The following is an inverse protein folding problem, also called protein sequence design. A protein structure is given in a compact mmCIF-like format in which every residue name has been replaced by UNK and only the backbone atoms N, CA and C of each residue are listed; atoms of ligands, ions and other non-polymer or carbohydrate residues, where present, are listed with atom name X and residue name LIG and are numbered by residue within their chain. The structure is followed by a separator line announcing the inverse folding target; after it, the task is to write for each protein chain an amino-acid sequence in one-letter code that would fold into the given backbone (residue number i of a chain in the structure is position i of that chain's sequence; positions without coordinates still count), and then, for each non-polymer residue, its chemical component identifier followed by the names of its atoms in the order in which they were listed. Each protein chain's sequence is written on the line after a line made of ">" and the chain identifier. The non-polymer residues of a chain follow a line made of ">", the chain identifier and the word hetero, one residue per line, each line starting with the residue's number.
data_IF_546854038084
#
_entry.id   IF_546854038084
#
_cell.length_a   1.000
_cell.length_b   1.000
_cell.length_c   1.000
_cell.angle_alpha   90.00
_cell.angle_beta   90.00
_cell.angle_gamma   90.00
#
_symmetry.space_group_name_H-M   'P 1'
#
loop_
_entity.id
_entity.type
_entity.pdbx_description
1 polymer ?
#
# COMPACT_ATOMS: atom_id res chain seq x y z
N UNK A 1 -1.25 24.32 16.00
CA UNK A 1 -2.57 25.26 16.61
C UNK A 1 -2.88 24.22 17.86
N UNK A 2 -3.22 24.63 18.55
CA UNK A 2 -4.02 23.63 19.75
C UNK A 2 -5.62 24.04 20.01
N UNK A 3 -6.15 23.00 20.28
CA UNK A 3 -7.47 23.50 20.32
C UNK A 3 -7.85 22.48 21.53
N UNK A 4 -9.17 23.05 22.25
CA UNK A 4 -9.04 22.24 23.43
C UNK A 4 -10.99 22.57 23.37
N UNK A 5 -11.22 21.36 23.74
CA UNK A 5 -12.89 21.48 23.98
C UNK A 5 -13.60 20.56 25.53
N UNK A 6 -14.34 21.85 25.90
CA UNK A 6 -14.73 20.67 27.28
C UNK A 6 -16.11 20.38 27.57
N UNK A 7 -16.65 19.34 27.85
CA UNK A 7 -17.90 19.41 28.16
C UNK A 7 -18.49 18.68 29.33
N UNK A 8 -19.87 18.97 29.75
CA UNK A 8 -20.38 18.88 30.57
C UNK A 8 -21.77 17.98 30.24
N UNK A 9 -21.82 16.99 30.66
CA UNK A 9 -23.39 16.03 30.38
C UNK A 9 -23.65 16.09 28.67
N UNK A 10 -22.32 15.83 28.05
CA UNK A 10 -22.26 16.09 26.77
C UNK A 10 -22.64 17.29 25.71
N UNK A 11 -22.54 18.26 26.68
CA UNK A 11 -22.83 19.52 26.07
C UNK A 11 -21.19 20.46 25.65
N UNK A 12 -21.02 20.99 25.12
CA UNK A 12 -19.94 21.60 24.72
C UNK A 12 -19.89 23.07 25.66
N UNK A 13 -19.26 23.43 26.80
CA UNK A 13 -19.03 24.53 27.67
C UNK A 13 -18.03 25.56 27.64
N UNK A 14 -17.14 25.03 27.01
CA UNK A 14 -15.51 25.70 26.89
C UNK A 14 -14.84 25.01 25.84
N UNK A 15 -14.33 26.16 25.07
CA UNK A 15 -13.28 25.53 23.70
C UNK A 15 -12.16 27.01 23.76
N UNK A 16 -10.94 26.31 23.36
CA UNK A 16 -9.53 27.04 23.41
C UNK A 16 -9.27 27.92 24.70
N UNK A 17 -9.43 26.83 25.56
CA UNK A 17 -8.63 26.75 26.99
C UNK A 17 -7.19 27.71 26.53
N UNK A 18 -6.34 28.16 27.60
CA UNK A 18 -4.53 28.40 27.70
C UNK A 18 -4.77 27.02 28.13
N UNK A 19 -3.06 27.04 29.19
CA UNK A 19 -2.50 25.80 29.66
C UNK A 19 -3.04 25.82 31.18
N UNK A 20 -3.25 27.11 31.96
CA UNK A 20 -3.58 27.72 32.94
C UNK A 20 -5.05 27.08 33.37
N UNK A 21 -6.06 27.89 32.75
CA UNK A 21 -7.26 26.96 32.32
C UNK A 21 -7.84 25.47 32.24
N UNK A 22 -6.93 25.02 31.37
CA UNK A 22 -6.94 23.29 31.29
C UNK A 22 -6.63 22.95 32.54
N UNK A 23 -5.43 23.64 33.35
CA UNK A 23 -4.89 22.36 34.68
C UNK A 23 -6.24 22.74 35.74
N UNK A 24 -6.79 24.15 35.53
CA UNK A 24 -8.20 24.07 36.55
C UNK A 24 -9.53 23.13 36.10
N UNK A 25 -9.36 23.13 35.25
CA UNK A 25 -10.57 22.35 34.29
C UNK A 25 -10.55 20.59 34.53
N UNK A 26 -8.93 19.77 34.51
CA UNK A 26 -8.67 18.66 34.75
C UNK A 26 -8.76 18.41 36.55
N UNK A 27 -9.31 19.86 36.78
CA UNK A 27 -8.99 18.92 38.61
C UNK A 27 -10.30 18.46 38.66
N UNK A 28 -11.37 18.92 37.95
CA UNK A 28 -12.78 18.94 38.13
C UNK A 28 -13.00 17.91 37.18
N UNK A 29 -13.60 16.40 38.00
CA UNK A 29 -13.66 14.92 37.55
C UNK A 29 -14.90 14.85 36.97
N UNK A 30 -15.94 16.01 37.05
CA UNK A 30 -17.44 16.09 36.30
C UNK A 30 -17.56 16.46 34.64
N UNK A 31 -16.21 16.95 34.29
CA UNK A 31 -15.55 17.95 33.46
C UNK A 31 -15.34 16.60 32.35
N UNK A 32 -15.59 16.66 30.82
CA UNK A 32 -14.50 15.72 30.15
C UNK A 32 -13.83 17.25 28.89
N UNK A 33 -12.44 16.39 28.76
CA UNK A 33 -11.84 17.62 28.40
C UNK A 33 -11.18 16.46 26.97
N UNK A 34 -10.98 17.36 25.33
CA UNK A 34 -10.43 16.74 24.31
C UNK A 34 -9.29 18.20 24.16
N UNK A 35 -8.43 17.66 23.89
CA UNK A 35 -7.25 18.78 23.30
C UNK A 35 -6.50 18.44 22.39
N UNK A 36 -6.60 18.61 21.42
CA UNK A 36 -5.87 18.79 20.13
C UNK A 36 -4.87 19.27 19.67
N UNK A 37 -3.59 18.66 19.76
CA UNK A 37 -2.32 19.19 19.42
C UNK A 37 -1.77 19.29 17.83
N UNK A 38 -2.06 20.05 17.02
CA UNK A 38 -1.69 20.07 15.99
C UNK A 38 -0.72 20.59 15.37
N UNK A 39 0.33 19.95 15.23
CA UNK A 39 2.04 20.63 14.85
C UNK A 39 2.30 21.44 15.75
N UNK A 40 2.07 21.25 17.24
CA UNK A 40 2.92 21.99 18.26
C UNK A 40 4.15 22.46 18.04
N UNK A 41 4.51 23.54 18.35
CA UNK A 41 6.05 23.62 18.78
C UNK A 41 6.14 22.55 19.75
N UNK A 42 8.07 21.92 20.05
CA UNK A 42 8.23 20.85 21.10
C UNK A 42 7.44 21.63 22.37
N UNK A 43 7.96 22.57 22.77
CA UNK A 43 7.88 23.09 24.40
C UNK A 43 6.15 23.16 24.06
N UNK A 44 5.20 23.83 23.28
CA UNK A 44 3.48 23.83 23.59
C UNK A 44 3.33 22.44 23.60
N UNK A 45 3.76 21.31 23.13
CA UNK A 45 3.56 19.66 23.37
C UNK A 45 3.74 19.84 24.92
N UNK A 46 5.57 19.92 25.20
CA UNK A 46 5.96 19.46 26.35
C UNK A 46 4.96 19.82 27.51
N UNK A 47 4.96 21.13 27.56
CA UNK A 47 4.18 22.16 28.28
C UNK A 47 2.38 21.44 28.32
N UNK A 48 2.17 20.84 27.58
CA UNK A 48 0.57 20.51 28.15
C UNK A 48 0.72 18.76 27.79
N UNK A 49 1.30 17.97 27.74
CA UNK A 49 1.58 16.90 28.04
C UNK A 49 2.34 16.37 29.43
N UNK A 50 3.14 17.33 29.81
CA UNK A 50 4.03 17.04 31.33
C UNK A 50 3.27 18.18 32.21
N UNK A 51 3.23 19.28 31.90
CA UNK A 51 2.67 20.18 32.85
C UNK A 51 1.31 19.97 33.44
N UNK A 52 0.51 20.09 32.26
CA UNK A 52 -1.06 19.80 32.74
C UNK A 52 -1.61 18.82 33.19
N UNK A 53 -1.17 17.84 31.73
CA UNK A 53 -1.38 15.75 32.05
C UNK A 53 -0.72 15.29 32.86
N UNK A 54 0.85 15.40 32.57
CA UNK A 54 1.37 14.57 33.37
C UNK A 54 1.74 13.01 33.08
N UNK A 55 1.77 13.22 31.53
CA UNK A 55 2.43 12.12 31.16
C UNK A 55 3.55 11.28 31.72
N UNK A 56 3.85 10.43 31.50
CA UNK A 56 5.11 9.53 31.71
C UNK A 56 6.08 10.01 30.40
N UNK A 57 7.50 10.54 31.13
CA UNK A 57 8.30 10.90 30.19
C UNK A 57 8.46 9.95 28.62
N UNK A 58 8.62 8.72 29.02
CA UNK A 58 8.40 7.85 28.00
C UNK A 58 7.36 7.87 26.65
N UNK A 59 6.47 8.31 27.14
CA UNK A 59 5.25 8.31 26.16
C UNK A 59 5.43 9.75 25.64
N UNK A 60 5.92 10.73 26.33
CA UNK A 60 6.17 12.23 25.33
C UNK A 60 7.03 12.08 24.69
N UNK A 61 8.00 11.34 24.72
CA UNK A 61 9.42 11.22 23.68
C UNK A 61 9.20 10.65 22.71
N UNK A 62 8.19 9.40 22.93
CA UNK A 62 7.64 8.35 21.85
C UNK A 62 6.36 9.09 20.72
N UNK A 63 5.72 10.46 21.73
CA UNK A 63 4.45 11.19 20.77
C UNK A 63 5.34 12.11 20.55
N UNK A 64 6.95 13.26 20.81
CA UNK A 64 6.82 14.04 19.88
C UNK A 64 8.45 13.37 18.81
N UNK A 65 8.58 12.18 18.69
CA UNK A 65 9.44 11.05 17.55
C UNK A 65 8.77 10.75 17.14
N UNK A 66 8.51 10.88 15.93
CA UNK A 66 7.82 10.09 14.88
C UNK A 66 7.88 8.48 15.07
N UNK A 67 6.83 8.36 15.41
CA UNK A 67 6.65 6.20 15.12
C UNK A 67 6.77 5.57 14.02
N UNK A 68 6.91 4.60 13.78
CA UNK A 68 6.77 4.06 12.40
C UNK A 68 5.62 3.15 12.75
N UNK A 69 5.46 2.53 13.63
CA UNK A 69 4.25 1.35 13.97
C UNK A 69 3.27 2.06 15.09
N UNK A 70 2.32 1.56 14.78
CA UNK A 70 1.10 1.50 15.41
C UNK A 70 1.04 0.76 16.57
N UNK A 71 0.66 1.02 18.25
CA UNK A 71 1.03 0.64 19.20
C UNK A 71 -0.09 0.98 20.67
N UNK A 72 0.04 0.56 21.51
CA UNK A 72 -0.88 0.80 22.81
C UNK A 72 -0.03 0.44 23.99
N UNK A 73 -0.05 1.55 24.65
CA UNK A 73 0.30 1.22 25.50
C UNK A 73 -0.51 1.52 27.23
N UNK A 74 -0.40 0.93 28.13
CA UNK A 74 -0.89 0.99 29.46
C UNK A 74 -0.60 1.95 30.75
N UNK A 75 -0.94 2.65 30.72
CA UNK A 75 -0.09 3.54 31.61
C UNK A 75 -1.10 3.73 33.27
N UNK A 76 -1.98 2.73 33.03
CA UNK A 76 -3.17 2.48 34.61
C UNK A 76 -4.16 3.69 34.52
N UNK A 77 -3.66 5.00 34.33
CA UNK A 77 -4.61 5.78 34.49
C UNK A 77 -4.76 6.41 33.08
N UNK A 78 -4.52 6.13 32.12
CA UNK A 78 -4.04 6.56 30.72
C UNK A 78 -3.82 5.18 29.84
N UNK A 79 -4.75 5.23 28.37
CA UNK A 79 -4.06 4.43 27.46
C UNK A 79 -3.15 5.47 26.32
N UNK A 80 -2.14 5.26 26.12
CA UNK A 80 -1.33 5.82 25.31
C UNK A 80 -1.36 4.68 23.56
N UNK A 81 -1.72 5.43 22.42
CA UNK A 81 -2.06 4.75 21.31
C UNK A 81 -1.38 5.72 20.44
N UNK A 82 -0.54 5.05 19.81
CA UNK A 82 0.14 5.38 18.25
C UNK A 82 -0.68 4.70 17.05
N UNK A 83 -1.50 5.74 16.07
CA UNK A 83 -2.45 5.06 14.87
C UNK A 83 -1.88 6.07 13.87
N UNK A 84 -1.97 5.49 12.91
CA UNK A 84 -1.55 6.14 11.36
C UNK A 84 -2.76 6.27 10.56
N UNK A 85 -2.85 7.33 10.11
CA UNK A 85 -4.06 7.87 8.95
C UNK A 85 -3.47 7.52 7.67
N UNK A 86 -3.87 7.36 6.62
CA UNK A 86 -3.76 7.47 5.15
C UNK A 86 -3.99 8.92 4.72
N UNK A 87 -2.93 9.07 3.74
CA UNK A 87 -3.28 10.93 3.09
C UNK A 87 -2.61 10.40 1.76
N UNK A 88 -3.19 11.54 1.05
CA UNK A 88 -2.50 11.38 -0.56
C UNK A 88 -1.91 13.04 -0.60
N UNK A 89 -0.45 12.78 -0.95
CA UNK A 89 0.07 14.11 -1.09
C UNK A 89 -0.38 14.88 -2.31
N UNK A 90 0.09 15.94 -2.86
CA UNK A 90 -0.36 17.18 -3.86
C UNK A 90 0.22 16.11 -5.32
N UNK A 91 1.03 15.15 -5.25
CA UNK A 91 1.53 14.43 -6.38
C UNK A 91 0.58 12.91 -6.33
N UNK A 92 -0.16 12.86 -6.15
CA UNK A 92 -1.15 11.36 -5.60
C UNK A 92 -0.36 10.33 -5.39
N UNK A 93 0.79 10.86 -4.19
CA UNK A 93 1.12 9.31 -4.20
C UNK A 93 1.01 9.13 -2.03
N UNK A 94 0.81 8.32 -2.01
CA UNK A 94 0.40 7.21 -0.83
C UNK A 94 1.15 8.33 0.35
N UNK A 95 0.88 8.41 1.53
CA UNK A 95 1.69 8.53 2.93
C UNK A 95 0.89 8.40 3.90
N UNK A 96 1.21 8.27 5.08
CA UNK A 96 1.04 7.89 6.19
C UNK A 96 1.02 8.81 7.42
N UNK A 97 0.17 9.38 8.04
CA UNK A 97 0.16 10.76 9.12
C UNK A 97 -0.13 9.94 10.30
N UNK A 98 0.97 10.32 11.31
CA UNK A 98 0.58 9.72 12.73
C UNK A 98 -0.38 10.27 13.44
N UNK A 99 -1.11 9.68 14.13
CA UNK A 99 -2.27 10.39 15.24
C UNK A 99 -1.89 9.67 16.25
N UNK A 100 -1.32 10.20 17.24
CA UNK A 100 -1.13 9.88 19.10
C UNK A 100 -2.25 10.42 19.72
N UNK A 101 -2.81 9.61 20.67
CA UNK A 101 -4.09 9.60 21.51
C UNK A 101 -3.77 9.15 22.87
N UNK A 102 -3.69 10.15 23.80
CA UNK A 102 -3.75 9.81 25.07
C UNK A 102 -4.96 9.69 25.69
N UNK A 103 -5.36 8.80 26.23
CA UNK A 103 -7.17 8.16 26.51
C UNK A 103 -7.45 8.03 28.04
N UNK A 104 -7.80 9.34 28.82
CA UNK A 104 -7.81 9.13 30.05
C UNK A 104 -9.49 8.61 30.80
N UNK A 105 -9.60 8.54 31.65
CA UNK A 105 -11.72 8.25 31.91
C UNK A 105 -11.96 9.68 31.56
N UNK A 106 -11.86 10.88 31.97
CA UNK A 106 -12.28 11.76 31.43
C UNK A 106 -11.49 13.07 30.77
N UNK A 107 -10.77 12.44 30.13
CA UNK A 107 -9.59 13.14 28.50
C UNK A 107 -9.21 12.18 28.50
N UNK A 108 -9.23 13.38 26.48
CA UNK A 108 -8.45 12.72 25.37
C UNK A 108 -7.32 14.03 24.99
N UNK A 109 -6.08 13.09 24.49
CA UNK A 109 -5.43 14.20 24.11
C UNK A 109 -4.63 13.79 22.65
N UNK A 110 -4.79 14.63 21.54
CA UNK A 110 -4.64 13.72 20.64
C UNK A 110 -3.14 14.87 20.07
N UNK A 111 -2.26 13.96 19.20
CA UNK A 111 -1.32 14.71 18.77
C UNK A 111 -1.17 14.30 17.30
N UNK A 112 -1.11 15.33 16.41
CA UNK A 112 -0.59 14.99 14.82
C UNK A 112 0.21 16.39 14.08
N UNK A 113 1.39 16.00 13.57
CA UNK A 113 2.18 16.89 12.74
C UNK A 113 1.13 17.38 11.59
N UNK A 114 0.34 16.83 10.53
CA UNK A 114 -0.19 17.02 9.44
C UNK A 114 -1.71 17.34 10.12
N UNK A 115 -2.48 17.60 8.68
CA UNK A 115 -3.64 18.24 8.84
C UNK A 115 -4.29 16.23 8.64
N UNK A 116 -5.49 16.35 9.63
CA UNK A 116 -5.98 14.68 9.25
C UNK A 116 -7.69 15.32 9.08
N UNK A 117 -7.90 14.62 8.12
CA UNK A 117 -9.62 14.68 7.83
C UNK A 117 -10.52 13.91 9.10
N UNK A 118 -9.62 13.03 9.60
CA UNK A 118 -10.89 12.20 11.06
C UNK A 118 -10.99 13.42 12.09
N UNK A 119 -9.78 14.45 12.54
CA UNK A 119 -10.05 15.10 13.32
C UNK A 119 -10.76 16.58 13.41
N UNK A 120 -10.60 17.27 11.77
CA UNK A 120 -11.17 17.95 11.32
C UNK A 120 -12.98 17.96 11.30
N UNK A 121 -13.03 16.25 10.58
CA UNK A 121 -14.20 15.90 10.35
C UNK A 121 -15.02 15.96 12.11
N UNK A 122 -14.60 15.35 13.11
CA UNK A 122 -14.89 14.77 14.52
C UNK A 122 -15.02 16.59 15.08
N UNK A 123 -14.15 17.33 14.93
CA UNK A 123 -14.43 18.66 15.32
C UNK A 123 -15.82 19.11 14.81
N UNK A 124 -16.01 19.13 13.47
CA UNK A 124 -17.38 19.72 12.95
C UNK A 124 -18.39 19.25 13.85
N UNK A 125 -18.43 17.99 13.97
CA UNK A 125 -19.85 17.11 14.45
C UNK A 125 -19.75 17.28 15.72
N UNK A 126 -18.54 17.74 16.37
CA UNK A 126 -18.98 18.33 18.02
C UNK A 126 -19.25 19.43 18.40
N UNK A 127 -18.99 20.78 17.25
CA UNK A 127 -19.97 21.71 17.04
C UNK A 127 -21.06 21.54 16.84
N UNK A 128 -21.42 21.03 16.20
CA UNK A 128 -22.97 20.84 15.19
C UNK A 128 -24.00 19.67 16.45
N UNK A 129 -22.84 18.59 17.06
CA UNK A 129 -24.00 17.70 17.63
C UNK A 129 -22.83 17.28 18.67
N UNK A 130 -22.52 18.23 20.30
CA UNK A 130 -21.61 17.54 21.03
C UNK A 130 -22.16 16.02 21.75
N UNK A 131 -23.44 16.21 21.92
CA UNK A 131 -24.16 14.84 22.33
C UNK A 131 -23.93 13.32 22.26
N UNK A 132 -23.91 13.85 20.69
CA UNK A 132 -23.81 11.97 19.61
C UNK A 132 -22.27 12.14 20.09
N UNK A 133 -21.37 12.56 20.51
CA UNK A 133 -19.99 11.87 20.83
C UNK A 133 -19.32 11.79 22.22
N UNK A 134 -19.73 13.13 22.69
CA UNK A 134 -18.95 13.41 23.70
C UNK A 134 -19.77 13.11 25.08
N UNK A 135 -19.83 11.87 25.21
CA UNK A 135 -20.61 10.89 26.49
C UNK A 135 -19.34 10.11 27.02
N UNK A 136 -17.96 9.95 26.91
CA UNK A 136 -17.09 8.96 27.54
C UNK A 136 -15.60 9.85 26.14
N UNK A 137 -14.71 9.95 26.94
CA UNK A 137 -13.63 10.34 26.15
C UNK A 137 -13.11 8.55 25.45
N UNK A 138 -13.50 7.46 26.19
CA UNK A 138 -13.26 6.30 24.89
C UNK A 138 -14.52 6.31 23.88
N UNK A 139 -15.51 6.82 23.44
CA UNK A 139 -16.34 6.98 22.82
C UNK A 139 -15.79 8.01 21.88
N UNK A 140 -15.65 8.88 22.18
CA UNK A 140 -14.50 10.11 20.87
C UNK A 140 -13.63 9.29 20.70
N UNK A 141 -12.91 8.65 21.27
CA UNK A 141 -11.23 8.03 20.80
C UNK A 141 -11.72 6.97 19.41
N UNK A 142 -12.78 6.47 19.95
CA UNK A 142 -13.58 5.37 19.01
C UNK A 142 -13.87 6.13 17.54
N UNK A 143 -14.49 7.28 17.95
CA UNK A 143 -15.26 7.78 16.33
C UNK A 143 -13.95 8.61 15.79
N UNK A 144 -13.23 9.02 16.40
CA UNK A 144 -11.68 9.32 15.84
C UNK A 144 -10.98 8.31 14.88
N UNK A 145 -10.76 6.75 15.65
CA UNK A 145 -10.22 5.76 15.04
C UNK A 145 -11.25 5.33 14.07
N UNK A 146 -12.24 5.36 14.10
CA UNK A 146 -13.61 4.65 13.08
C UNK A 146 -13.16 5.68 11.72
N UNK A 147 -13.43 6.74 11.54
CA UNK A 147 -13.29 7.72 10.86
C UNK A 147 -11.72 7.57 10.11
N UNK A 148 -10.96 7.62 10.77
CA UNK A 148 -9.37 7.37 10.28
C UNK A 148 -9.33 6.04 9.44
N UNK A 149 -10.24 5.10 10.08
CA UNK A 149 -10.19 3.51 9.47
C UNK A 149 -11.29 3.78 8.12
N UNK A 150 -12.20 4.40 8.51
CA UNK A 150 -12.92 4.63 6.67
C UNK A 150 -12.26 5.03 5.78
N UNK A 151 -11.24 6.33 6.07
CA UNK A 151 -10.21 6.43 5.12
C UNK A 151 -9.38 6.04 4.23
N UNK A 152 -9.72 4.53 4.56
CA UNK A 152 -8.34 3.81 3.71
C UNK A 152 -9.32 3.27 2.16
N UNK A 153 -10.67 3.23 2.53
CA UNK A 153 -11.76 2.73 1.66
C UNK A 153 -10.95 3.40 0.32
N UNK A 154 -11.37 4.89 -0.07
CA UNK A 154 -11.21 5.21 -1.03
C UNK A 154 -9.71 4.85 -1.55
N UNK A 155 -8.70 4.65 -0.97
CA UNK A 155 -7.62 4.63 -1.10
C UNK A 155 -7.32 2.86 -1.60
N UNK A 156 -7.59 1.89 -1.01
CA UNK A 156 -7.91 0.91 -1.58
C UNK A 156 -8.84 0.72 -3.09
N UNK A 157 -9.29 1.66 -3.14
CA UNK A 157 -10.43 1.56 -4.42
C UNK A 157 -9.34 1.89 -5.64
N UNK A 158 -9.36 3.33 -5.04
CA UNK A 158 -7.73 3.68 -6.09
C UNK A 158 -7.25 2.83 -6.61
N UNK A 159 -6.29 1.75 -5.47
CA UNK A 159 -4.90 0.96 -6.17
C UNK A 159 -5.48 -0.33 -6.89
N UNK A 160 -7.31 -0.21 -6.26
CA UNK A 160 -7.48 -1.23 -7.61
C UNK A 160 -7.97 -0.79 -8.62
N UNK A 161 -8.42 0.01 -9.09
CA UNK A 161 -8.57 0.14 -10.08
C UNK A 161 -6.97 0.49 -11.10
N UNK A 162 -5.79 0.95 -10.38
CA UNK A 162 -4.76 0.99 -10.77
C UNK A 162 -4.16 -0.18 -11.06
N UNK A 163 -4.41 -1.56 -10.04
CA UNK A 163 -3.78 -2.54 -10.48
C UNK A 163 -4.66 -3.28 -11.53
N UNK A 164 -6.29 -2.95 -11.59
CA UNK A 164 -6.69 -3.52 -12.51
C UNK A 164 -6.11 -2.78 -13.67
N UNK A 165 -6.06 -1.67 -14.25
CA UNK A 165 -5.60 -0.94 -15.47
C UNK A 165 -4.27 -1.40 -15.90
N UNK A 166 -3.20 -1.54 -14.77
CA UNK A 166 -2.24 -2.08 -15.13
C UNK A 166 -2.19 -3.32 -15.36
N UNK A 167 -3.13 -4.33 -15.47
CA UNK A 167 -3.65 -6.00 -16.03
C UNK A 167 -4.02 -5.96 -17.06
N UNK A 168 -5.29 -4.74 -17.49
CA UNK A 168 -5.60 -4.62 -18.55
C UNK A 168 -4.38 -4.37 -19.88
N UNK A 169 -3.57 -3.39 -19.25
CA UNK A 169 -2.40 -2.87 -19.83
C UNK A 169 -1.66 -4.45 -20.47
N UNK A 170 -0.83 -5.43 -19.64
CA UNK A 170 -0.45 -6.80 -19.75
C UNK A 170 -1.25 -7.55 -21.11
N UNK A 171 -2.48 -7.29 -20.71
CA UNK A 171 -3.67 -8.34 -21.53
C UNK A 171 -3.84 -7.79 -22.65
N UNK A 172 -3.61 -6.46 -23.02
CA UNK A 172 -4.49 -6.63 -24.19
C UNK A 172 -3.27 -5.69 -24.80
N UNK A 173 -2.13 -5.86 -24.74
CA UNK A 173 -1.06 -4.61 -25.52
C UNK A 173 -0.26 -6.21 -26.29
N UNK A 174 -0.30 -5.74 -27.51
CA UNK A 174 0.50 -6.90 -28.07
C UNK A 174 2.02 -6.96 -27.45
N UNK A 175 2.75 -6.06 -27.57
CA UNK A 175 3.73 -6.02 -27.16
C UNK A 175 4.38 -5.72 -25.25
N UNK A 176 5.37 -6.49 -24.73
CA UNK A 176 5.79 -6.20 -23.44
C UNK A 176 6.38 -4.40 -23.29
N UNK A 177 5.10 -3.45 -22.72
CA UNK A 177 5.54 -2.48 -22.35
C UNK A 177 6.53 -2.14 -21.46
N UNK A 178 7.63 -1.09 -21.83
CA UNK A 178 8.32 -1.23 -20.33
C UNK A 178 8.25 -0.15 -19.23
N UNK A 179 6.73 0.38 -19.38
CA UNK A 179 6.23 1.22 -18.29
C UNK A 179 5.66 0.39 -17.23
N UNK A 180 5.71 -0.80 -17.78
CA UNK A 180 4.87 -2.06 -17.06
C UNK A 180 5.79 -2.53 -15.23
N UNK A 181 6.91 -2.59 -15.78
CA UNK A 181 7.96 -2.41 -14.66
C UNK A 181 7.78 -1.69 -13.76
N UNK A 182 7.96 -0.21 -14.07
CA UNK A 182 7.62 0.82 -13.12
C UNK A 182 6.68 1.15 -12.37
N UNK A 183 5.62 1.19 -13.72
CA UNK A 183 4.13 1.22 -12.71
C UNK A 183 3.96 0.00 -11.12
N UNK A 184 4.68 -1.46 -12.32
CA UNK A 184 4.24 -2.56 -10.89
C UNK A 184 5.43 -2.17 -9.64
N UNK A 185 6.19 -1.48 -9.86
CA UNK A 185 7.69 -1.28 -8.46
C UNK A 185 6.70 -0.24 -7.36
N UNK A 186 5.95 0.86 -8.20
CA UNK A 186 5.18 1.65 -7.32
C UNK A 186 4.01 1.52 -6.83
N UNK A 187 2.90 0.82 -7.13
CA UNK A 187 2.30 -0.46 -6.75
C UNK A 187 2.30 -0.96 -5.77
N UNK A 188 3.36 -1.72 -5.78
CA UNK A 188 3.91 -2.98 -4.96
C UNK A 188 4.19 -2.32 -3.79
N UNK A 189 5.02 -1.25 -3.61
CA UNK A 189 5.72 -0.08 -2.71
C UNK A 189 4.27 0.03 -1.70
N UNK A 190 3.32 0.67 -2.49
CA UNK A 190 2.30 1.37 -1.84
C UNK A 190 1.45 0.45 -1.30
N UNK A 191 1.01 -1.00 -1.73
CA UNK A 191 0.49 -1.98 -0.87
C UNK A 191 1.29 -2.47 -0.19
N UNK A 192 3.11 -2.33 0.35
CA UNK A 192 3.76 -2.82 1.41
C UNK A 192 3.68 -1.76 2.18
N UNK A 193 3.50 -0.51 1.92
CA UNK A 193 3.62 0.57 3.13
C UNK A 193 1.75 0.36 3.75
N UNK A 194 1.21 0.35 3.22
CA UNK A 194 -0.54 -0.04 3.76
C UNK A 194 -0.52 -1.49 4.65
N UNK A 195 0.54 -2.54 3.91
CA UNK A 195 0.40 -3.65 4.97
C UNK A 195 0.99 -3.51 6.11
N UNK A 196 2.36 -2.80 6.28
CA UNK A 196 3.03 -2.69 7.48
C UNK A 196 2.40 -1.84 8.34
N UNK A 197 1.46 -0.52 7.65
CA UNK A 197 0.78 0.37 8.64
C UNK A 197 -0.73 -0.88 9.88
N UNK A 198 -1.03 -1.13 8.53
CA UNK A 198 -2.81 -2.16 8.88
C UNK A 198 -2.67 -3.15 9.47
N UNK A 199 -1.29 -3.84 9.30
CA UNK A 199 -1.49 -5.48 10.41
C UNK A 199 -0.94 -4.68 11.94
N UNK A 200 -0.26 -3.65 12.26
CA UNK A 200 -0.03 -3.20 14.05
C UNK A 200 -1.45 -2.62 14.20
N UNK A 201 -2.09 -1.91 13.65
CA UNK A 201 -2.91 -1.30 13.74
C UNK A 201 -4.58 -2.08 14.03
N UNK A 202 -4.49 -3.23 13.54
CA UNK A 202 -5.20 -4.52 13.58
C UNK A 202 -5.16 -5.10 14.82
N UNK A 203 -4.07 -5.04 15.45
CA UNK A 203 -3.50 -5.96 16.89
C UNK A 203 -3.96 -5.00 17.55
N UNK A 204 -3.79 -4.11 17.56
CA UNK A 204 -4.42 -2.68 18.19
C UNK A 204 -5.63 -2.79 18.87
N UNK A 205 -6.40 -2.55 17.47
CA UNK A 205 -7.73 -2.91 17.82
C UNK A 205 -8.22 -3.91 17.75
N UNK A 206 -7.61 -5.10 17.80
CA UNK A 206 -8.12 -6.56 18.74
C UNK A 206 -7.84 -6.35 19.77
N UNK A 207 -7.09 -5.98 20.38
CA UNK A 207 -6.76 -5.89 21.79
C UNK A 207 -7.58 -4.76 22.61
N UNK A 208 -8.15 -3.84 21.90
CA UNK A 208 -9.24 -2.89 22.49
C UNK A 208 -11.39 -3.68 22.45
N UNK A 209 -10.86 -4.28 21.58
CA UNK A 209 -12.15 -5.08 21.13
C UNK A 209 -12.79 -6.57 22.30
N UNK A 210 -11.18 -6.78 22.60
CA UNK A 210 -11.49 -7.88 23.51
C UNK A 210 -11.60 -7.45 25.24
N UNK A 211 -11.58 -6.00 25.36
CA UNK A 211 -12.01 -5.11 26.33
C UNK A 211 -10.53 -5.61 27.55
N UNK A 212 -9.36 -5.45 27.14
CA UNK A 212 -8.21 -6.09 27.75
C UNK A 212 -7.53 -4.85 28.95
N UNK A 213 -8.50 -3.51 28.34
CA UNK A 213 -7.91 -2.33 29.29
C UNK A 213 -9.40 -1.59 29.88
N UNK A 214 -9.03 -1.20 31.30
CA UNK A 214 -10.48 -1.16 32.24
C UNK A 214 -10.90 0.44 31.56
N UNK A 215 -10.07 1.26 30.99
CA UNK A 215 -10.49 2.55 30.91
C UNK A 215 -11.50 2.61 29.75
N UNK A 216 -11.52 1.08 28.74
CA UNK A 216 -12.17 1.07 27.84
C UNK A 216 -13.71 0.35 28.56
N UNK A 217 -14.80 1.44 27.94
CA UNK A 217 -16.18 1.04 29.30
C UNK A 217 -16.44 -0.13 28.17
N UNK A 218 -17.14 -1.13 28.60
CA UNK A 218 -17.48 -2.52 27.90
C UNK A 218 -19.13 -2.42 26.79
N UNK A 219 -19.55 -1.45 26.71
CA UNK A 219 -20.56 -0.40 25.99
C UNK A 219 -20.09 -0.33 25.15
N UNK A 220 -18.45 -0.27 24.91
CA UNK A 220 -17.92 0.15 23.78
C UNK A 220 -17.53 -0.95 22.78
N UNK A 221 -16.95 -1.88 23.39
CA UNK A 221 -16.40 -3.25 22.88
C UNK A 221 -17.21 -3.57 21.53
N UNK A 222 -18.44 -3.62 21.25
CA UNK A 222 -18.83 -3.97 19.91
C UNK A 222 -18.76 -2.92 18.86
N UNK A 223 -18.54 -1.77 19.06
CA UNK A 223 -18.17 -0.93 18.20
C UNK A 223 -16.38 -1.16 17.60
N UNK A 224 -15.43 -1.30 19.08
CA UNK A 224 -13.86 -1.73 18.71
C UNK A 224 -14.03 -3.03 17.59
N UNK A 225 -15.08 -4.24 17.65
CA UNK A 225 -15.05 -5.36 17.05
C UNK A 225 -15.50 -4.73 15.88
N UNK A 226 -15.83 -3.69 15.23
CA UNK A 226 -16.54 -3.35 14.27
C UNK A 226 -15.46 -3.05 13.31
N UNK A 227 -14.71 -1.71 14.16
CA UNK A 227 -13.64 -1.22 14.20
C UNK A 227 -12.26 -2.08 13.54
N UNK A 228 -12.42 -3.11 14.40
CA UNK A 228 -11.25 -4.66 14.03
C UNK A 228 -11.87 -5.42 12.47
N UNK A 229 -12.84 -5.31 12.19
CA UNK A 229 -13.73 -6.02 11.20
C UNK A 229 -13.87 -5.25 10.08
N UNK A 230 -12.95 -3.60 10.43
CA UNK A 230 -12.75 -3.39 8.82
C UNK A 230 -11.59 -3.06 8.49
N UNK A 231 -10.56 -3.11 9.59
CA UNK A 231 -9.01 -3.19 9.24
C UNK A 231 -8.94 -4.62 8.89
N UNK A 232 -9.55 -5.74 8.89
CA UNK A 232 -9.42 -7.37 8.68
C UNK A 232 -9.75 -7.06 7.02
N UNK A 233 -10.71 -6.63 7.02
CA UNK A 233 -11.32 -6.57 5.27
C UNK A 233 -10.00 -5.65 4.52
N UNK A 234 -9.18 -4.59 5.26
CA UNK A 234 -8.60 -3.74 4.61
C UNK A 234 -7.39 -4.72 4.19
N UNK A 235 -6.81 -5.04 5.36
CA UNK A 235 -5.50 -6.40 5.02
C UNK A 235 -5.73 -7.34 4.22
N UNK A 236 -6.82 -8.22 4.01
CA UNK A 236 -7.42 -9.28 3.40
C UNK A 236 -7.37 -8.40 1.65
N UNK A 237 -7.87 -7.37 1.85
CA UNK A 237 -8.26 -6.76 0.51
C UNK A 237 -6.51 -6.31 -0.25
N UNK A 238 -5.85 -5.88 0.61
CA UNK A 238 -4.55 -5.42 0.19
C UNK A 238 -4.17 -6.77 -0.43
N UNK A 239 -3.96 -7.90 0.73
CA UNK A 239 -3.34 -8.69 0.48
C UNK A 239 -3.81 -9.77 -1.04
N UNK A 240 -4.88 -9.14 -1.44
CA UNK A 240 -5.54 -9.96 -2.44
C UNK A 240 -5.10 -9.28 -3.90
N UNK A 241 -5.12 -7.82 -3.81
CA UNK A 241 -4.66 -6.88 -4.67
C UNK A 241 -2.69 -7.39 -4.69
N UNK A 242 -2.08 -7.20 -3.90
CA UNK A 242 -0.64 -7.99 -3.80
C UNK A 242 -0.52 -9.14 -4.54
N UNK A 243 -1.37 -10.42 -4.16
CA UNK A 243 -1.41 -11.41 -4.89
C UNK A 243 -1.76 -10.98 -6.45
N UNK A 244 -2.89 -10.40 -6.75
CA UNK A 244 -3.45 -10.04 -8.54
C UNK A 244 -2.29 -9.44 -9.29
N UNK A 245 -1.18 -8.42 -8.54
CA UNK A 245 -0.11 -7.51 -9.10
C UNK A 245 1.08 -8.70 -9.31
N UNK A 246 0.92 -9.62 -8.50
CA UNK A 246 2.18 -10.28 -8.89
C UNK A 246 1.95 -11.68 -10.08
N UNK A 247 0.37 -11.65 -9.91
CA UNK A 247 -0.39 -12.41 -11.23
C UNK A 247 0.26 -11.63 -12.46
N UNK A 248 0.19 -10.73 -12.20
CA UNK A 248 -0.10 -9.60 -13.87
C UNK A 248 1.19 -9.92 -13.78
N UNK A 249 2.27 -9.58 -12.82
CA UNK A 249 3.93 -9.89 -13.57
C UNK A 249 4.44 -10.89 -13.97
N UNK A 250 3.68 -11.68 -13.57
CA UNK A 250 4.16 -13.44 -14.19
C UNK A 250 3.57 -13.47 -15.91
N UNK A 251 2.52 -12.76 -15.64
CA UNK A 251 2.04 -13.12 -17.16
C UNK A 251 2.48 -12.09 -18.25
N UNK A 252 2.81 -11.17 -17.63
CA UNK A 252 4.33 -9.56 -18.33
C UNK A 252 5.42 -10.51 -18.80
N UNK A 253 6.10 -11.42 -17.83
CA UNK A 253 7.18 -12.27 -18.04
C UNK A 253 7.22 -13.59 -19.36
N UNK A 254 5.67 -13.89 -19.05
CA UNK A 254 5.87 -15.16 -19.57
C UNK A 254 5.64 -14.42 -21.31
N UNK A 255 4.32 -13.12 -21.26
CA UNK A 255 4.60 -13.30 -22.88
C UNK A 255 5.56 -12.58 -23.31
N UNK A 256 6.69 -11.98 -22.92
CA UNK A 256 7.92 -11.27 -22.79
C UNK A 256 8.76 -12.58 -23.72
N UNK A 257 8.60 -13.52 -22.45
CA UNK A 257 9.66 -14.75 -23.15
C UNK A 257 9.02 -15.55 -24.13
N UNK A 258 7.54 -15.31 -24.85
CA UNK A 258 7.23 -16.11 -25.68
C UNK A 258 7.60 -15.21 -26.97
N UNK A 259 7.37 -13.99 -26.49
CA UNK A 259 7.82 -12.99 -27.93
C UNK A 259 9.07 -13.16 -28.58
N UNK A 260 10.38 -13.33 -27.23
CA UNK A 260 11.80 -13.51 -27.36
C UNK A 260 11.57 -15.11 -28.12
N UNK A 261 10.53 -16.17 -28.06
CA UNK A 261 10.82 -17.51 -28.21
C UNK A 261 10.59 -17.53 -29.71
N UNK A 262 9.43 -16.35 -30.43
CA UNK A 262 8.91 -16.32 -31.88
C UNK A 262 10.31 -15.74 -32.65
N UNK A 263 10.86 -14.47 -31.86
CA UNK A 263 12.17 -13.96 -32.40
C UNK A 263 12.88 -14.84 -32.94
N UNK A 264 13.48 -15.96 -31.95
CA UNK A 264 14.49 -17.05 -32.25
C UNK A 264 14.08 -18.28 -33.31
N UNK A 265 12.93 -18.76 -33.08
CA UNK A 265 11.92 -19.50 -33.97
C UNK A 265 12.09 -19.31 -35.30
N UNK A 266 11.70 -17.93 -35.32
CA UNK A 266 11.94 -17.06 -37.23
C UNK A 266 13.58 -17.42 -37.66
N UNK A 267 14.32 -16.65 -36.57
CA UNK A 267 15.52 -16.31 -36.67
C UNK A 267 16.10 -17.96 -37.27
N UNK A 268 16.22 -19.15 -36.50
CA UNK A 268 16.23 -20.88 -36.48
C UNK A 268 15.61 -21.19 -37.63
N UNK A 269 14.66 -20.46 -38.33
CA UNK A 269 13.65 -21.07 -39.11
C UNK A 269 14.93 -20.60 -40.25
N UNK A 270 15.16 -19.11 -40.51
CA UNK A 270 15.94 -18.86 -41.64
C UNK A 270 16.84 -19.28 -41.75
N UNK A 271 17.91 -19.64 -40.88
CA UNK A 271 19.42 -20.31 -40.77
C UNK A 271 18.83 -21.64 -40.82
N UNK A 272 18.33 -22.53 -40.96
CA UNK A 272 17.56 -23.93 -41.30
C UNK A 272 17.61 -23.81 -42.54
N UNK A 273 16.78 -22.95 -43.14
CA UNK A 273 16.76 -23.40 -44.93
C UNK A 273 17.69 -22.80 -45.82
N UNK A 274 18.44 -22.11 -45.00
CA UNK A 274 19.75 -21.15 -46.12
C UNK A 274 20.69 -22.13 -45.45
N UNK A 275 21.35 -22.72 -44.65
CA UNK A 275 22.39 -23.60 -44.48
C UNK A 275 22.26 -24.59 -45.87
N UNK A 276 21.68 -25.22 -46.23
CA UNK A 276 22.07 -26.34 -47.13
C UNK A 276 22.81 -25.47 -48.06
N UNK A 277 22.10 -24.24 -48.66
CA UNK A 277 22.80 -23.74 -50.15
C UNK A 277 24.04 -23.22 -49.64
N UNK A 278 23.85 -22.39 -48.46
CA UNK A 278 25.63 -22.16 -47.83
C UNK A 278 26.50 -23.20 -48.26
N UNK A 279 25.88 -24.26 -47.63
CA UNK A 279 27.24 -25.36 -47.59
C UNK A 279 27.38 -25.65 -49.04
N UNK A 280 26.56 -26.08 -50.10
CA UNK A 280 26.75 -26.63 -50.78
C UNK A 280 27.72 -25.15 -51.87
N UNK A 281 26.87 -24.17 -51.59
CA UNK A 281 27.34 -23.14 -52.45
C UNK A 281 28.94 -22.94 -52.19
N UNK A 282 29.20 -22.62 -50.62
CA UNK A 282 30.57 -22.76 -50.29
C UNK A 282 31.59 -23.33 -50.45
N UNK A 283 31.34 -25.09 -50.49
CA UNK A 283 31.58 -26.06 -50.99
C UNK A 283 32.36 -26.16 -52.63
N UNK A 284 31.64 -25.76 -53.12
CA UNK A 284 31.59 -25.56 -54.68
C UNK A 284 32.26 -24.06 -55.13
N UNK A 285 32.48 -22.93 -54.31
CA UNK A 285 33.02 -22.25 -54.29
C UNK A 285 34.79 -22.05 -53.66
N UNK A 286 35.52 -23.13 -53.26
CA UNK A 286 36.57 -23.23 -52.90
C UNK A 286 37.41 -23.45 -54.33
N UNK A 287 38.33 -22.73 -54.16
CA UNK A 287 39.50 -22.71 -55.24
C UNK A 287 40.06 -23.81 -55.43
N UNK A 288 40.01 -24.88 -55.51
CA UNK A 288 40.02 -26.30 -55.37
C UNK A 288 40.09 -27.12 -56.79
N UNK A 289 41.25 -27.93 -57.03
CA UNK A 289 40.77 -28.48 -58.37
C UNK A 289 39.59 -29.79 -58.04
N UNK A 290 38.69 -29.82 -58.07
CA UNK A 290 37.49 -30.75 -58.19
C UNK A 290 37.77 -31.75 -58.70
N UNK A 291 37.63 -32.99 -59.37
CA UNK A 291 37.20 -34.02 -60.53
C UNK A 291 36.34 -33.58 -60.60
N UNK A 292 34.95 -33.51 -60.08
CA UNK A 292 33.56 -33.34 -60.65
C UNK A 292 33.42 -31.46 -61.37
N UNK A 293 34.53 -30.92 -61.71
CA UNK A 293 34.93 -30.15 -62.77
C UNK A 293 35.07 -30.38 -64.14
N UNK A 294 35.26 -31.19 -63.86
CA UNK A 294 35.25 -31.90 -65.52
C UNK A 294 34.02 -32.49 -66.25
N UNK A 295 33.06 -32.96 -65.52
CA UNK A 295 31.96 -33.28 -65.57
C UNK A 295 31.17 -32.37 -66.09
N UNK A 296 30.44 -32.95 -67.71
CA UNK A 296 29.31 -32.09 -68.28
C UNK A 296 28.21 -32.08 -67.67
N UNK A 297 27.83 -32.61 -67.00
CA UNK A 297 26.47 -32.05 -65.54
C UNK A 297 26.57 -32.06 -63.99
N UNK A 298 28.03 -31.70 -63.64
CA UNK A 298 28.42 -31.23 -62.53
C UNK A 298 27.85 -30.17 -61.90
N UNK A 299 27.17 -28.86 -62.65
CA UNK A 299 26.46 -27.66 -62.12
C UNK A 299 24.73 -28.35 -62.31
N UNK A 300 24.34 -28.89 -62.95
CA UNK A 300 22.70 -29.29 -62.70
C UNK A 300 22.98 -29.76 -61.58
N UNK A 301 23.78 -31.00 -61.37
CA UNK A 301 23.57 -32.11 -59.89
C UNK A 301 24.02 -31.10 -58.84
N UNK A 302 24.78 -30.27 -58.96
CA UNK A 302 24.61 -29.61 -57.52
C UNK A 302 23.31 -28.92 -57.36
N UNK A 303 22.86 -28.02 -58.66
CA UNK A 303 21.30 -27.74 -57.94
C UNK A 303 20.95 -28.55 -57.67
N UNK A 304 20.57 -29.90 -58.29
CA UNK A 304 19.47 -30.70 -57.98
C UNK A 304 19.40 -31.38 -56.38
N UNK A 305 20.79 -31.26 -56.27
CA UNK A 305 21.02 -31.77 -54.40
C UNK A 305 20.69 -30.47 -53.58
N UNK A 306 20.92 -29.31 -53.81
CA UNK A 306 20.65 -28.13 -52.97
C UNK A 306 19.49 -28.11 -53.16
N UNK A 307 18.11 -27.94 -54.00
CA UNK A 307 17.11 -28.02 -54.40
C UNK A 307 16.46 -29.11 -52.98
N UNK A 308 17.23 -30.45 -53.45
CA UNK A 308 16.46 -31.62 -52.87
C UNK A 308 16.85 -31.65 -51.39
N UNK A 309 17.90 -31.20 -51.04
CA UNK A 309 17.99 -30.84 -49.32
C UNK A 309 17.37 -29.32 -48.79
N UNK A 310 17.43 -29.09 -49.55
CA UNK A 310 16.66 -27.71 -48.99
C UNK A 310 14.91 -27.75 -49.07
N UNK A 311 14.44 -28.86 -49.76
CA UNK A 311 12.91 -28.62 -49.54
C UNK A 311 12.51 -29.87 -48.60
N UNK A 312 13.70 -31.05 -49.04
CA UNK A 312 13.92 -31.56 -47.38
C UNK A 312 13.92 -31.42 -45.91
N UNK A 313 14.69 -30.37 -45.86
CA UNK A 313 14.53 -29.55 -44.50
C UNK A 313 13.31 -28.84 -44.46
N UNK A 314 12.83 -28.13 -45.43
CA UNK A 314 11.60 -27.69 -45.33
C UNK A 314 9.79 -28.53 -44.96
N UNK A 315 9.89 -29.40 -45.78
CA UNK A 315 9.43 -30.72 -45.43
C UNK A 315 9.61 -31.96 -44.25
N UNK A 316 10.64 -31.41 -43.19
CA UNK A 316 10.94 -31.97 -42.03
C UNK A 316 10.67 -30.71 -41.43
N UNK A 317 11.14 -29.71 -41.01
CA UNK A 317 10.58 -28.53 -40.22
C UNK A 317 8.73 -28.51 -40.34
N UNK A 318 7.79 -28.78 -41.35
CA UNK A 318 6.84 -28.79 -41.51
C UNK A 318 6.40 -29.79 -41.00
N UNK A 319 6.88 -31.10 -41.01
CA UNK A 319 6.50 -32.23 -40.20
C UNK A 319 6.67 -31.92 -38.34
N UNK A 320 7.96 -31.72 -38.26
CA UNK A 320 7.61 -31.10 -36.54
C UNK A 320 7.17 -29.97 -36.13
N UNK A 321 6.49 -29.45 -36.96
CA UNK A 321 5.23 -28.14 -36.43
C UNK A 321 6.08 -26.72 -36.09
N UNK A 322 6.96 -26.96 -37.23
CA UNK A 322 8.11 -25.59 -36.54
C UNK A 322 7.60 -24.52 -37.99
N UNK A 323 6.74 -24.95 -38.76
CA UNK A 323 6.42 -23.85 -40.18
C UNK A 323 5.28 -24.19 -39.50
#
# INVERSE_FOLDING_TARGET
>A
MNQSFVFNYGKLVASNLDSDALRLVRADKGLLIWVNLFAPTPEEATSILEDVFSFHPLAIEDCLAVSRYPKIEDYEDYLYLVMHAVAFNKEDQFRTTELDLFIGKSFLVTHHSEPLASVTSTIERIQKNPSSIARGMDRLAHFLLDTMVDAYQPVLNDLTNEIGALEDTVFLSREPEPTVIREFRERKKELSDLQQIVRPQRDVANRLARGEFKLIRPVLLPYFRDLLGNLNRIETTAATLHDQLYMTLDVFLNKASYETNEVIKVLTLLTAVTTPTLLIGTWYGMNLKMPEYEMKYAYPIAIAIDLVTTIGMVVWLKRKRWL
#
